data_IF_049174670874
#
_entry.id   IF_049174670874
#
_cell.length_a   1.000
_cell.length_b   1.000
_cell.length_c   1.000
_cell.angle_alpha   90.00
_cell.angle_beta   90.00
_cell.angle_gamma   90.00
#
_symmetry.space_group_name_H-M   'P 1'
#
loop_
_entity.id
_entity.type
_entity.pdbx_description
1 polymer ?
#
# COMPACT_ATOMS: atom_id res chain seq x y z
N UNK A 1 -20.62 -9.25 9.79
CA UNK A 1 -20.88 -8.18 8.65
C UNK A 1 -18.39 -8.19 8.78
N UNK A 2 -18.01 -8.38 7.74
CA UNK A 2 -16.70 -8.48 7.55
C UNK A 2 -16.02 -7.04 8.27
N UNK A 3 -15.31 -6.98 9.55
CA UNK A 3 -14.61 -6.23 9.98
C UNK A 3 -13.49 -5.44 9.45
N UNK A 4 -14.00 -4.99 8.14
CA UNK A 4 -12.52 -4.40 7.50
C UNK A 4 -12.37 -3.44 7.45
N UNK A 5 -11.45 -3.31 6.78
CA UNK A 5 -11.13 -1.24 6.47
C UNK A 5 -10.15 -0.97 5.66
N UNK A 6 -11.02 -0.30 4.75
CA UNK A 6 -9.97 0.11 3.28
C UNK A 6 -9.19 0.98 3.44
N UNK A 7 -7.71 1.16 3.40
CA UNK A 7 -7.02 2.26 3.43
C UNK A 7 -6.59 2.77 2.06
N UNK A 8 -6.81 4.07 1.28
CA UNK A 8 -6.47 4.39 0.10
C UNK A 8 -5.10 5.62 -0.09
N UNK A 9 -4.22 5.24 -0.26
CA UNK A 9 -2.65 5.94 -0.22
C UNK A 9 -2.36 6.59 -1.50
N UNK A 10 -2.47 7.98 -1.81
CA UNK A 10 -1.80 8.64 -3.12
C UNK A 10 -0.09 8.67 -2.81
N UNK A 11 -0.01 9.25 -3.69
CA UNK A 11 1.28 9.36 -3.97
C UNK A 11 2.14 9.55 -2.89
N UNK A 12 3.29 8.70 -2.78
CA UNK A 12 4.36 8.72 -2.18
C UNK A 12 5.61 9.28 -2.59
N UNK A 13 5.91 9.46 -3.59
CA UNK A 13 7.05 10.37 -4.37
C UNK A 13 8.35 9.81 -3.83
N UNK A 14 9.05 8.56 -3.92
CA UNK A 14 10.09 8.24 -3.05
C UNK A 14 10.24 8.18 -1.53
N UNK A 15 9.35 9.04 -0.74
CA UNK A 15 9.02 8.87 0.71
C UNK A 15 9.22 7.72 1.77
N UNK A 16 10.15 7.10 1.71
CA UNK A 16 10.26 5.96 1.91
C UNK A 16 9.83 5.55 3.61
N UNK A 17 10.30 6.81 4.05
CA UNK A 17 10.26 6.99 5.99
C UNK A 17 8.88 7.29 6.17
N UNK A 18 8.25 8.26 4.82
CA UNK A 18 6.97 8.77 5.74
C UNK A 18 5.86 7.66 5.39
N UNK A 19 6.57 6.88 4.49
CA UNK A 19 5.19 6.00 3.98
C UNK A 19 5.08 4.58 5.25
N UNK A 20 6.74 3.97 5.66
CA UNK A 20 6.87 3.31 6.84
C UNK A 20 5.71 3.83 7.72
N UNK A 21 5.70 5.25 7.97
CA UNK A 21 5.31 6.20 9.06
C UNK A 21 3.89 5.75 9.10
N UNK A 22 3.13 6.14 7.91
CA UNK A 22 1.57 6.08 7.37
C UNK A 22 1.18 4.39 7.56
N UNK A 23 1.73 3.41 7.36
CA UNK A 23 1.33 1.87 7.67
C UNK A 23 1.44 1.79 9.59
N UNK A 24 2.66 2.31 9.91
CA UNK A 24 2.24 2.62 11.43
C UNK A 24 1.30 2.56 11.93
N UNK A 25 0.53 3.98 11.35
CA UNK A 25 -0.82 5.11 11.96
C UNK A 25 -1.79 3.96 11.46
N UNK A 26 -1.80 3.35 10.43
CA UNK A 26 -2.81 2.48 9.56
C UNK A 26 -3.23 0.90 10.13
N UNK A 27 -2.14 1.06 10.79
CA UNK A 27 -2.31 -0.50 11.88
C UNK A 27 -2.70 -0.49 13.20
N UNK A 28 -2.23 1.35 13.83
CA UNK A 28 -2.95 1.63 15.04
C UNK A 28 -4.83 1.58 14.63
N UNK A 29 -4.75 2.56 13.81
CA UNK A 29 -6.17 2.26 13.14
C UNK A 29 -7.24 1.34 13.16
N UNK A 30 -6.48 0.28 12.39
CA UNK A 30 -7.49 -0.62 12.32
C UNK A 30 -7.60 -1.89 13.14
N UNK A 31 -6.79 -1.56 14.30
CA UNK A 31 -7.02 -2.46 15.21
C UNK A 31 -7.44 -3.35 15.68
N UNK A 32 -6.94 -4.11 14.68
CA UNK A 32 -6.95 -5.85 14.86
C UNK A 32 -7.95 -5.96 13.53
N UNK A 33 -8.63 -5.33 13.05
CA UNK A 33 -9.24 -5.31 11.72
C UNK A 33 -8.41 -5.98 10.68
N UNK A 34 -9.42 -6.41 9.53
CA UNK A 34 -8.90 -6.93 8.67
C UNK A 34 -8.31 -5.79 7.36
N UNK A 35 -7.35 -5.81 7.17
CA UNK A 35 -7.02 -3.82 6.47
C UNK A 35 -6.18 -4.40 4.57
N UNK A 36 -7.21 -3.75 3.80
CA UNK A 36 -7.17 -3.38 2.63
C UNK A 36 -6.51 -2.30 2.11
N UNK A 37 -4.83 -2.25 1.93
CA UNK A 37 -4.64 -1.18 1.13
C UNK A 37 -4.60 -0.98 -0.29
N UNK A 38 -4.95 -0.23 -0.79
CA UNK A 38 -5.20 0.78 -1.91
C UNK A 38 -4.55 1.66 -2.38
N UNK A 39 -3.14 1.41 -3.39
CA UNK A 39 -2.10 2.05 -3.86
C UNK A 39 -2.41 3.02 -4.99
N UNK A 40 -2.78 4.51 -5.05
CA UNK A 40 -3.46 4.86 -5.90
C UNK A 40 -2.49 5.24 -7.27
N UNK A 41 -1.25 5.60 -6.46
CA UNK A 41 0.03 6.22 -7.87
C UNK A 41 1.53 6.39 -7.40
N UNK A 42 2.24 7.03 -8.49
CA UNK A 42 3.22 8.08 -7.74
C UNK A 42 4.06 7.91 -6.54
N UNK A 43 4.40 6.04 -7.25
CA UNK A 43 5.11 5.45 -5.81
C UNK A 43 6.96 6.03 -5.68
N UNK A 44 7.51 6.30 -7.00
CA UNK A 44 8.57 6.54 -7.05
C UNK A 44 9.08 8.12 -7.66
N UNK A 45 10.19 8.48 -7.89
CA UNK A 45 10.40 10.12 -8.31
C UNK A 45 12.02 9.81 -8.89
N UNK A 46 12.56 10.81 -8.93
CA UNK A 46 14.14 10.94 -9.00
C UNK A 46 14.88 11.17 -7.53
N UNK A 47 13.98 10.39 -6.88
CA UNK A 47 14.86 11.42 -5.22
C UNK A 47 15.17 9.44 -5.19
N UNK A 48 16.57 9.58 -4.16
CA UNK A 48 17.35 8.47 -3.89
C UNK A 48 16.51 7.36 -3.07
N UNK A 49 15.41 7.55 -2.50
CA UNK A 49 14.61 6.61 -1.93
C UNK A 49 13.17 5.91 -2.32
N UNK A 50 13.90 6.10 -3.79
CA UNK A 50 12.49 5.38 -4.61
C UNK A 50 12.78 4.46 -4.80
N UNK A 51 14.00 3.43 -4.62
CA UNK A 51 14.53 2.05 -4.43
C UNK A 51 13.34 1.22 -2.92
N UNK A 52 13.81 2.36 -1.91
CA UNK A 52 13.19 2.26 -0.51
C UNK A 52 11.76 1.39 -0.86
N UNK A 53 11.59 2.74 -1.47
CA UNK A 53 9.56 2.69 -1.52
C UNK A 53 9.39 1.13 -2.23
N UNK A 54 10.01 1.30 -3.41
CA UNK A 54 9.66 -0.24 -4.02
C UNK A 54 9.79 -1.77 -3.09
N UNK A 55 11.45 -1.62 -2.12
CA UNK A 55 11.26 -2.50 -1.76
C UNK A 55 10.64 -3.46 -1.10
N UNK A 56 9.70 -2.29 -0.16
CA UNK A 56 9.15 -1.97 1.11
C UNK A 56 7.67 -3.03 0.41
N UNK A 57 7.27 -2.12 -0.95
CA UNK A 57 5.88 -2.52 -1.36
C UNK A 57 6.19 -3.65 -2.08
N UNK A 58 7.04 -4.41 -2.30
CA UNK A 58 6.74 -5.46 -3.15
C UNK A 58 7.20 -6.46 -1.74
N UNK A 59 7.93 -6.45 -0.59
CA UNK A 59 7.94 -7.47 0.42
C UNK A 59 6.82 -7.19 0.73
N UNK A 60 5.95 -6.29 1.06
CA UNK A 60 4.47 -6.56 1.42
C UNK A 60 3.59 -7.29 0.41
N UNK A 61 3.76 -6.95 -1.07
CA UNK A 61 3.03 -7.58 -1.99
C UNK A 61 3.46 -9.00 -1.68
N UNK A 62 4.69 -9.59 -1.52
CA UNK A 62 5.15 -10.86 -1.84
C UNK A 62 4.70 -11.77 -0.24
N UNK A 63 4.10 -11.20 0.31
CA UNK A 63 3.71 -11.59 2.26
C UNK A 63 2.54 -11.71 2.07
N UNK A 64 1.49 -11.03 1.04
CA UNK A 64 -0.42 -11.35 0.78
C UNK A 64 -0.48 -12.58 -0.16
N UNK A 65 -1.45 -13.15 0.40
CA UNK A 65 -1.82 -14.24 -0.47
C UNK A 65 -2.01 -13.92 -2.05
N UNK A 66 -1.31 -14.15 -3.06
CA UNK A 66 -1.81 -13.97 -4.53
C UNK A 66 -3.52 -13.87 -4.93
N UNK A 67 -4.17 -12.85 -5.01
CA UNK A 67 -5.66 -12.56 -5.71
C UNK A 67 -5.61 -13.77 -6.82
N UNK A 68 -6.36 -14.85 -6.67
CA UNK A 68 -6.22 -15.52 -8.21
C UNK A 68 -7.15 -14.64 -9.13
N UNK A 69 -8.09 -13.27 -8.83
CA UNK A 69 -9.10 -12.51 -9.31
C UNK A 69 -8.42 -11.80 -10.36
N UNK A 70 -8.66 -12.32 -11.71
CA UNK A 70 -8.09 -11.23 -13.06
C UNK A 70 -8.22 -9.93 -12.62
N UNK A 71 -7.18 -9.09 -12.48
CA UNK A 71 -7.28 -7.48 -12.71
C UNK A 71 -8.49 -7.37 -14.14
N UNK A 72 -9.57 -6.72 -13.13
CA UNK A 72 -10.31 -6.07 -14.22
C UNK A 72 -10.58 -4.86 -14.17
N UNK A 73 -10.09 -4.19 -15.28
CA UNK A 73 -10.19 -2.63 -16.01
C UNK A 73 -11.16 -1.93 -15.62
N UNK A 74 -11.11 -1.17 -14.91
CA UNK A 74 -12.61 -0.28 -14.52
C UNK A 74 -12.70 0.62 -16.03
N UNK A 75 -13.47 -0.45 -16.75
CA UNK A 75 -13.76 0.42 -18.14
C UNK A 75 -14.23 2.23 -18.26
N UNK A 76 -13.28 2.96 -18.91
CA UNK A 76 -13.54 4.17 -19.15
C UNK A 76 -15.25 4.42 -19.39
#
# INVERSE_FOLDING_TARGET
MDDSITFAIGDIHGCSGKLQSLLTQCDTVRCGRNARFILLGDYVDRGSESQDVLDLLMRQAASLPVSAAPFQPVAR
#
